data_IF_202520094862
#
_entry.id   IF_202520094862
#
_cell.length_a   1.000
_cell.length_b   1.000
_cell.length_c   1.000
_cell.angle_alpha   90.00
_cell.angle_beta   90.00
_cell.angle_gamma   90.00
#
_symmetry.space_group_name_H-M   'P 1'
#
loop_
_entity.id
_entity.type
_entity.pdbx_description
1 polymer ?
#
# COMPACT_ATOMS: atom_id res chain seq x y z
N UNK A 1 -69.37 -15.79 0.26
CA UNK A 1 -68.38 -14.64 0.42
C UNK A 1 -67.51 -14.32 1.33
N UNK A 2 -67.71 -14.90 2.79
CA UNK A 2 -66.44 -14.59 4.10
C UNK A 2 -65.43 -15.52 3.84
N UNK A 3 -65.42 -16.36 3.15
CA UNK A 3 -64.40 -17.28 2.66
C UNK A 3 -63.31 -16.50 1.32
N UNK A 4 -64.12 -15.62 0.90
CA UNK A 4 -63.55 -14.81 -0.38
C UNK A 4 -63.03 -13.79 0.39
N UNK A 5 -63.27 -13.20 1.66
CA UNK A 5 -62.74 -11.93 2.09
C UNK A 5 -61.44 -12.73 3.23
N UNK A 6 -61.46 -13.68 3.72
CA UNK A 6 -60.16 -14.39 4.09
C UNK A 6 -59.30 -14.63 3.44
N UNK A 7 -59.42 -15.08 2.04
CA UNK A 7 -58.40 -15.16 1.02
C UNK A 7 -57.62 -13.75 0.74
N UNK A 8 -58.42 -13.03 0.79
CA UNK A 8 -58.43 -11.38 0.07
C UNK A 8 -57.16 -11.52 1.57
N UNK A 9 -57.38 -11.22 2.43
CA UNK A 9 -56.71 -11.11 3.88
C UNK A 9 -55.36 -11.15 3.71
N UNK A 10 -55.48 -12.83 3.80
CA UNK A 10 -53.95 -13.57 3.51
C UNK A 10 -53.23 -13.28 2.39
N UNK A 11 -53.50 -12.95 1.55
CA UNK A 11 -52.65 -12.07 0.18
C UNK A 11 -52.52 -11.13 0.95
N UNK A 12 -52.72 -10.12 1.86
CA UNK A 12 -52.33 -8.72 1.95
C UNK A 12 -50.94 -9.14 3.17
N UNK A 13 -50.19 -10.28 3.18
CA UNK A 13 -49.72 -10.40 4.49
C UNK A 13 -48.47 -10.83 3.85
N UNK A 14 -48.20 -10.88 2.66
CA UNK A 14 -47.17 -11.31 2.17
C UNK A 14 -46.31 -9.85 1.96
N UNK A 15 -45.86 -9.86 2.99
CA UNK A 15 -44.43 -8.92 3.07
C UNK A 15 -43.11 -9.55 2.37
N UNK A 16 -42.66 -8.04 1.50
CA UNK A 16 -41.25 -8.22 0.84
C UNK A 16 -40.21 -8.20 1.97
N UNK A 17 -40.04 -9.32 2.31
CA UNK A 17 -38.66 -9.56 2.89
C UNK A 17 -37.68 -9.34 2.14
N UNK A 18 -36.72 -8.55 2.82
CA UNK A 18 -35.09 -8.37 1.88
C UNK A 18 -34.59 -9.39 2.49
N UNK A 19 -33.51 -10.26 2.19
CA UNK A 19 -32.66 -10.74 2.73
C UNK A 19 -31.46 -9.45 3.10
N UNK A 20 -31.33 -9.54 4.13
CA UNK A 20 -30.16 -8.18 4.89
C UNK A 20 -29.11 -9.08 4.38
N UNK A 21 -28.07 -8.84 3.25
CA UNK A 21 -26.94 -8.92 2.59
C UNK A 21 -25.23 -8.46 3.50
N UNK A 22 -25.26 -9.20 4.32
CA UNK A 22 -23.75 -9.43 5.33
C UNK A 22 -22.79 -9.21 3.93
N UNK A 23 -22.57 -8.10 3.81
CA UNK A 23 -21.37 -7.68 2.94
C UNK A 23 -20.11 -7.22 3.79
N UNK A 24 -18.87 -7.26 3.46
CA UNK A 24 -17.47 -6.94 3.99
C UNK A 24 -17.36 -5.75 3.16
N UNK A 25 -17.28 -4.28 3.51
CA UNK A 25 -16.90 -3.24 1.97
C UNK A 25 -15.40 -2.87 3.53
N UNK A 26 -15.11 -3.31 4.25
CA UNK A 26 -13.48 -2.77 4.79
C UNK A 26 -13.65 -3.59 5.65
N UNK A 27 -12.27 -3.90 5.46
CA UNK A 27 -10.96 -5.13 6.23
C UNK A 27 -9.66 -4.70 6.90
N UNK A 28 -9.36 -5.23 7.59
CA UNK A 28 -7.77 -4.86 8.76
C UNK A 28 -7.24 -6.76 8.14
N UNK A 29 -6.01 -6.71 7.97
CA UNK A 29 -5.09 -7.72 8.80
C UNK A 29 -4.50 -7.21 10.05
N UNK A 30 -4.64 -8.18 10.85
CA UNK A 30 -4.11 -8.19 12.04
C UNK A 30 -3.17 -8.78 12.87
N UNK A 31 -2.52 -9.50 13.38
CA UNK A 31 -1.93 -10.57 14.03
C UNK A 31 -3.09 -11.65 14.71
N UNK A 32 -2.53 -13.08 14.12
CA UNK A 32 -3.57 -13.76 15.16
C UNK A 32 -3.03 -13.75 16.66
N UNK A 33 -3.85 -13.67 17.83
CA UNK A 33 -3.63 -13.92 19.29
C UNK A 33 -3.65 -15.24 19.50
N UNK A 34 -3.77 -16.09 18.72
CA UNK A 34 -4.09 -17.36 19.38
C UNK A 34 -2.38 -18.16 18.43
N UNK A 35 -2.20 -17.48 17.32
CA UNK A 35 -0.99 -18.28 16.77
C UNK A 35 -0.02 -17.32 16.21
N UNK A 36 1.41 -17.73 16.15
CA UNK A 36 2.27 -16.89 16.20
C UNK A 36 2.73 -16.18 15.10
N UNK A 37 2.21 -17.74 13.58
CA UNK A 37 2.83 -17.43 12.60
C UNK A 37 1.54 -17.47 11.55
N UNK A 38 0.38 -16.86 12.10
CA UNK A 38 -0.37 -16.91 11.24
C UNK A 38 -1.23 -15.50 11.79
N UNK A 39 -2.36 -15.09 10.43
CA UNK A 39 -2.54 -13.45 10.66
C UNK A 39 -4.20 -14.05 10.69
N UNK A 40 -4.86 -12.67 10.99
CA UNK A 40 -6.34 -12.58 11.31
C UNK A 40 -7.21 -11.50 10.29
N UNK A 41 -8.09 -12.18 9.37
CA UNK A 41 -8.55 -10.86 8.78
C UNK A 41 -9.48 -10.23 9.56
N UNK A 42 -9.82 -9.37 9.78
CA UNK A 42 -11.12 -8.13 10.94
C UNK A 42 -11.92 -7.40 10.02
N UNK A 43 -12.97 -7.78 10.11
CA UNK A 43 -14.18 -7.01 8.98
C UNK A 43 -14.19 -5.80 10.29
N UNK A 44 -14.43 -4.73 9.39
CA UNK A 44 -14.34 -3.31 10.28
C UNK A 44 -15.28 -2.25 9.52
N UNK A 45 -15.98 -1.06 9.93
CA UNK A 45 -16.44 0.01 9.87
C UNK A 45 -15.50 1.18 8.86
N UNK A 46 -16.10 2.51 8.56
CA UNK A 46 -15.18 3.51 8.35
C UNK A 46 -14.27 4.02 9.08
N UNK A 47 -14.51 3.69 10.33
CA UNK A 47 -14.28 4.42 12.12
C UNK A 47 -13.39 3.40 12.34
N UNK A 48 -13.28 1.87 11.94
CA UNK A 48 -11.95 0.43 12.19
C UNK A 48 -12.64 0.27 13.06
N UNK A 49 -14.14 0.57 13.84
CA UNK A 49 -14.44 -0.46 14.42
C UNK A 49 -14.94 -1.98 14.00
N UNK A 50 -14.99 -2.86 15.01
CA UNK A 50 -14.96 -4.08 14.00
C UNK A 50 -16.35 -4.45 13.71
N UNK A 51 -16.95 -5.33 12.68
CA UNK A 51 -18.34 -5.42 12.86
C UNK A 51 -18.77 -7.06 13.30
N UNK A 52 -18.98 -6.93 13.96
CA UNK A 52 -19.47 -8.12 15.07
C UNK A 52 -20.52 -8.77 14.01
N UNK A 53 -21.60 -8.00 13.85
CA UNK A 53 -22.62 -8.94 12.88
C UNK A 53 -21.94 -9.67 11.40
N UNK A 54 -21.27 -9.28 10.84
CA UNK A 54 -20.18 -10.34 9.99
C UNK A 54 -20.13 -11.84 10.34
N UNK A 55 -20.91 -12.76 9.81
CA UNK A 55 -20.11 -13.62 10.18
C UNK A 55 -20.84 -14.73 8.77
N UNK A 56 -20.18 -15.74 8.58
CA UNK A 56 -20.16 -16.99 7.56
C UNK A 56 -18.96 -17.04 6.94
N UNK A 57 -18.81 -17.48 5.32
CA UNK A 57 -17.71 -17.85 4.77
C UNK A 57 -17.76 -17.09 3.74
N UNK A 58 -16.13 -16.14 3.35
CA UNK A 58 -16.65 -15.01 2.32
C UNK A 58 -14.57 -15.63 1.96
N UNK A 59 -15.01 -15.24 0.23
CA UNK A 59 -14.04 -15.31 -0.40
C UNK A 59 -13.20 -14.89 -0.59
N UNK A 60 -11.73 -14.70 -0.36
CA UNK A 60 -10.63 -14.13 -0.78
C UNK A 60 -10.10 -14.17 -1.16
N UNK A 61 -9.43 -13.09 -2.21
CA UNK A 61 -8.05 -13.45 -3.05
C UNK A 61 -6.93 -13.29 -2.15
N UNK A 62 -5.73 -13.58 -1.79
CA UNK A 62 -4.76 -13.23 -0.54
C UNK A 62 -3.45 -14.04 -1.76
N UNK A 63 -2.72 -13.00 -2.33
CA UNK A 63 -1.49 -13.07 -3.40
C UNK A 63 -1.44 -14.00 -4.46
N UNK A 64 -3.08 -13.58 -5.11
CA UNK A 64 -3.17 -14.62 -6.04
C UNK A 64 -3.78 -15.58 -6.08
N UNK A 65 -4.13 -15.77 -5.07
CA UNK A 65 -4.81 -17.11 -4.66
C UNK A 65 -6.04 -17.00 -4.25
N UNK A 66 -6.95 -17.81 -4.25
CA UNK A 66 -9.04 -17.77 -3.86
C UNK A 66 -8.77 -18.89 -2.48
N UNK A 67 -9.10 -18.09 -1.76
CA UNK A 67 -8.75 -18.76 -0.05
C UNK A 67 -10.38 -18.28 0.69
N UNK A 68 -10.76 -18.93 1.22
CA UNK A 68 -12.76 -19.12 1.58
C UNK A 68 -11.81 -19.10 3.47
N UNK A 69 -12.37 -17.82 3.84
CA UNK A 69 -11.83 -16.98 5.24
C UNK A 69 -13.46 -17.65 5.96
N UNK A 70 -13.73 -17.94 7.37
CA UNK A 70 -14.40 -18.21 7.97
C UNK A 70 -14.48 -16.88 8.93
N UNK A 71 -15.61 -16.25 8.54
CA UNK A 71 -16.04 -15.16 9.82
C UNK A 71 -16.73 -15.38 10.94
N UNK A 72 -16.53 -15.05 12.15
CA UNK A 72 -16.89 -15.27 13.50
C UNK A 72 -16.46 -14.03 14.34
N UNK A 73 -17.78 -13.09 14.09
CA UNK A 73 -17.92 -11.83 15.02
C UNK A 73 -17.16 -11.19 14.44
N UNK A 74 -17.09 -10.90 12.84
CA UNK A 74 -15.74 -10.30 12.45
C UNK A 74 -14.88 -10.53 12.33
N UNK A 75 -14.51 -11.58 12.07
CA UNK A 75 -12.92 -12.08 12.89
C UNK A 75 -13.08 -13.50 11.88
N UNK A 76 -11.52 -13.40 10.97
CA UNK A 76 -11.63 -15.00 10.54
C UNK A 76 -9.95 -15.16 10.92
N UNK A 77 -9.55 -16.22 10.59
CA UNK A 77 -8.20 -16.84 10.68
C UNK A 77 -7.70 -17.53 9.21
N UNK A 78 -6.59 -16.66 9.05
CA UNK A 78 -5.82 -17.19 7.85
C UNK A 78 -4.51 -18.24 8.21
N UNK A 79 -5.22 -19.28 8.39
CA UNK A 79 -3.84 -20.78 8.68
C UNK A 79 -2.81 -21.07 8.05
N UNK A 80 -2.69 -20.25 6.86
CA UNK A 80 -1.65 -20.41 6.40
C UNK A 80 -0.35 -19.92 6.86
N UNK A 81 0.79 -20.47 7.19
CA UNK A 81 1.98 -20.44 8.00
C UNK A 81 2.67 -19.01 6.95
N UNK A 82 3.07 -17.81 7.70
CA UNK A 82 3.71 -17.12 7.46
C UNK A 82 5.31 -17.52 7.79
N UNK A 83 6.18 -17.76 6.90
CA UNK A 83 7.69 -18.70 7.30
C UNK A 83 8.26 -17.33 7.48
N UNK A 84 8.29 -16.23 6.37
CA UNK A 84 9.07 -15.43 6.67
C UNK A 84 8.64 -13.97 6.20
N UNK A 85 9.09 -13.25 6.09
CA UNK A 85 8.56 -11.77 5.97
C UNK A 85 8.27 -11.72 4.59
N UNK A 86 6.96 -11.23 4.28
CA UNK A 86 6.68 -11.25 2.99
C UNK A 86 5.39 -9.88 2.77
N UNK A 87 5.15 -9.92 1.46
CA UNK A 87 3.60 -9.57 1.19
C UNK A 87 2.84 -10.25 1.02
N UNK A 88 1.54 -9.68 2.10
CA UNK A 88 0.23 -9.90 1.81
C UNK A 88 -0.52 -9.04 0.78
N UNK A 89 -0.71 -9.03 0.08
CA UNK A 89 -1.89 -8.79 -0.75
C UNK A 89 -3.20 -9.49 -0.61
N UNK A 90 -4.29 -9.10 0.10
CA UNK A 90 -5.32 -9.38 -0.06
C UNK A 90 -6.83 -8.65 -0.69
N UNK A 91 -7.81 -9.28 -1.25
CA UNK A 91 -8.76 -8.53 -1.95
C UNK A 91 -10.27 -9.35 -2.03
N UNK A 92 -10.85 -9.04 -1.48
CA UNK A 92 -12.73 -8.99 -1.56
C UNK A 92 -13.38 -8.72 -2.56
N UNK A 93 -14.34 -9.61 -3.22
CA UNK A 93 -15.22 -8.92 -3.98
C UNK A 93 -16.50 -9.29 -3.44
N UNK A 94 -17.09 -7.96 -3.43
CA UNK A 94 -18.89 -8.48 -2.99
C UNK A 94 -19.79 -7.85 -4.07
N UNK A 95 -20.96 -7.45 -4.03
CA UNK A 95 -21.93 -7.29 -5.25
C UNK A 95 -21.49 -5.74 -5.11
N UNK A 96 -21.03 -4.83 -4.10
CA UNK A 96 -21.06 -3.76 -4.14
C UNK A 96 -19.53 -3.05 -4.81
N UNK A 97 -18.85 -3.91 -4.97
CA UNK A 97 -17.05 -3.24 -5.95
C UNK A 97 -16.47 -4.23 -5.01
N UNK A 98 -15.01 -4.26 -5.14
CA UNK A 98 -13.68 -4.59 -4.94
C UNK A 98 -13.05 -4.14 -3.93
N UNK A 99 -12.78 -4.85 -2.59
CA UNK A 99 -11.86 -4.21 -1.51
C UNK A 99 -10.58 -5.03 -1.23
N UNK A 100 -9.12 -4.18 -1.56
CA UNK A 100 -7.85 -4.56 -1.55
C UNK A 100 -7.45 -3.72 -0.15
N UNK A 101 -6.53 -4.69 0.25
CA UNK A 101 -5.50 -3.87 0.93
C UNK A 101 -4.02 -4.53 1.03
N UNK A 102 -3.23 -3.95 1.13
CA UNK A 102 -1.25 -4.98 1.11
C UNK A 102 -1.42 -4.42 2.64
N UNK A 103 -0.12 -5.39 2.65
CA UNK A 103 0.51 -5.47 3.98
C UNK A 103 1.82 -5.60 3.82
N UNK A 104 2.77 -5.18 4.60
CA UNK A 104 4.38 -6.05 4.69
C UNK A 104 3.85 -6.83 5.63
N UNK A 105 4.09 -8.22 6.00
CA UNK A 105 4.32 -8.92 7.62
C UNK A 105 5.52 -9.01 7.62
N UNK A 106 6.50 -8.53 8.68
CA UNK A 106 7.38 -8.42 8.69
C UNK A 106 7.61 -9.55 10.25
N UNK A 107 8.19 -10.64 9.58
CA UNK A 107 8.33 -11.78 10.47
C UNK A 107 9.73 -10.98 11.50
N UNK A 108 9.89 -11.51 13.34
CA UNK A 108 10.69 -11.08 14.03
C UNK A 108 10.72 -12.46 15.52
N UNK A 109 11.46 -12.38 15.99
CA UNK A 109 11.49 -12.60 16.83
C UNK A 109 10.16 -14.06 17.42
N UNK A 110 9.54 -14.76 16.49
CA UNK A 110 8.60 -15.57 16.71
C UNK A 110 7.31 -14.58 16.70
N UNK A 111 6.95 -13.44 16.24
CA UNK A 111 6.20 -12.77 16.23
C UNK A 111 6.19 -12.11 14.61
N UNK A 112 4.72 -12.32 14.18
CA UNK A 112 4.32 -10.90 12.99
C UNK A 112 4.35 -9.71 13.42
N UNK A 113 4.54 -8.78 12.66
CA UNK A 113 3.92 -7.38 13.10
C UNK A 113 3.85 -6.77 11.17
N UNK A 114 2.48 -5.91 11.46
CA UNK A 114 1.80 -5.90 10.13
C UNK A 114 2.02 -4.43 9.59
N UNK A 115 2.55 -3.73 9.20
CA UNK A 115 2.27 -2.69 8.30
C UNK A 115 1.90 -2.19 6.69
N UNK A 116 0.89 -1.65 6.98
CA UNK A 116 -0.07 -1.20 6.08
C UNK A 116 0.61 -0.39 5.08
N UNK A 117 0.41 -0.55 3.51
CA UNK A 117 0.69 -0.10 2.80
C UNK A 117 -0.09 0.38 2.07
N UNK A 118 -0.11 1.97 1.57
CA UNK A 118 -1.01 3.07 0.94
C UNK A 118 -0.44 2.71 -0.54
N UNK A 119 -1.16 2.16 -1.49
CA UNK A 119 -1.43 2.33 -3.16
C UNK A 119 -0.58 3.83 -3.26
N UNK A 120 -0.62 4.55 -2.51
CA UNK A 120 -0.02 6.19 -2.86
C UNK A 120 1.38 6.04 -2.52
N UNK A 121 2.19 5.01 -1.49
CA UNK A 121 3.47 5.13 -1.62
C UNK A 121 3.93 4.23 -2.56
N UNK A 122 3.10 2.88 -3.07
CA UNK A 122 3.75 2.49 -3.97
C UNK A 122 3.87 3.09 -5.31
N UNK A 123 3.09 4.34 -5.79
CA UNK A 123 3.18 5.29 -6.96
C UNK A 123 4.14 6.44 -6.80
N UNK A 124 4.82 6.66 -5.03
CA UNK A 124 5.08 8.03 -5.13
C UNK A 124 6.45 7.69 -4.78
N UNK A 125 6.81 6.23 -4.59
CA UNK A 125 8.50 5.86 -4.50
C UNK A 125 8.84 6.27 -6.34
N UNK A 126 8.34 5.66 -7.34
CA UNK A 126 8.43 5.39 -8.50
C UNK A 126 8.88 7.20 -9.27
N UNK A 127 8.06 7.57 -8.67
CA UNK A 127 7.54 8.82 -9.54
C UNK A 127 8.62 10.22 -8.48
N UNK A 128 9.00 9.93 -7.69
CA UNK A 128 10.12 10.35 -7.05
C UNK A 128 11.52 10.41 -7.67
N UNK A 129 11.64 8.85 -7.49
CA UNK A 129 12.61 8.25 -8.26
C UNK A 129 13.18 9.39 -9.56
N UNK A 130 12.23 9.37 -10.65
CA UNK A 130 12.04 9.93 -11.57
C UNK A 130 12.22 11.02 -11.98
N UNK A 131 11.58 12.09 -10.61
CA UNK A 131 11.39 13.59 -10.68
C UNK A 131 12.90 13.81 -10.04
N UNK A 132 13.77 12.98 -8.91
CA UNK A 132 15.23 13.22 -8.46
C UNK A 132 16.19 13.14 -10.19
N UNK A 133 15.72 12.15 -10.55
CA UNK A 133 16.51 11.80 -11.45
C UNK A 133 16.02 12.98 -12.85
N UNK A 134 15.24 13.58 -13.38
CA UNK A 134 14.93 14.44 -13.89
C UNK A 134 15.86 15.84 -13.33
N UNK A 135 15.80 16.18 -11.82
CA UNK A 135 16.13 17.23 -10.90
C UNK A 135 17.80 17.30 -11.57
N UNK A 136 18.52 16.16 -11.48
CA UNK A 136 20.15 15.67 -11.95
C UNK A 136 20.15 16.21 -13.41
N UNK A 137 20.10 15.84 -14.06
CA UNK A 137 19.86 16.03 -15.55
C UNK A 137 20.08 18.05 -15.75
N UNK A 138 19.00 18.29 -15.32
CA UNK A 138 18.98 19.65 -15.11
C UNK A 138 19.79 20.41 -14.46
N UNK A 139 20.48 20.13 -13.18
CA UNK A 139 21.55 20.57 -12.72
C UNK A 139 23.17 20.33 -13.11
N UNK A 140 23.23 19.15 -13.51
CA UNK A 140 24.27 18.78 -14.67
C UNK A 140 24.51 19.91 -15.75
N UNK A 141 23.46 20.32 -16.21
CA UNK A 141 23.41 20.93 -17.11
C UNK A 141 23.96 22.47 -17.59
N UNK A 142 23.31 22.86 -16.36
CA UNK A 142 23.78 24.45 -15.29
C UNK A 142 24.84 24.15 -15.08
N UNK A 143 25.25 23.62 -13.99
CA UNK A 143 26.63 23.31 -14.40
C UNK A 143 27.71 23.18 -14.84
N UNK A 144 27.36 22.53 -16.49
CA UNK A 144 28.68 22.38 -17.45
C UNK A 144 28.20 24.34 -17.89
N UNK A 145 27.39 24.91 -18.31
CA UNK A 145 27.35 26.14 -18.81
C UNK A 145 27.80 27.02 -17.89
N UNK A 146 27.64 26.82 -16.23
CA UNK A 146 28.25 27.85 -15.65
C UNK A 146 29.71 27.74 -15.79
N UNK A 147 30.13 25.97 -15.70
CA UNK A 147 31.86 26.02 -15.59
C UNK A 147 32.19 26.40 -17.13
N UNK A 148 31.35 26.29 -18.38
CA UNK A 148 31.88 26.87 -19.69
C UNK A 148 32.02 28.77 -19.65
N UNK A 149 31.03 29.29 -19.13
CA UNK A 149 31.21 30.53 -19.21
C UNK A 149 32.63 31.09 -18.13
N UNK A 150 32.57 30.28 -17.03
CA UNK A 150 34.02 30.41 -15.76
C UNK A 150 35.37 30.30 -16.55
N UNK A 151 35.56 29.20 -17.69
CA UNK A 151 36.59 28.79 -18.13
C UNK A 151 36.89 30.26 -19.41
N UNK A 152 36.00 30.56 -20.41
CA UNK A 152 35.81 31.54 -20.74
C UNK A 152 36.64 32.97 -20.56
N UNK A 153 35.62 32.93 -19.06
CA UNK A 153 36.39 34.33 -18.22
C UNK A 153 37.53 34.46 -17.59
N UNK A 154 38.09 33.31 -17.46
CA UNK A 154 39.52 32.95 -17.23
C UNK A 154 40.08 32.90 -18.20
N UNK A 155 40.26 32.46 -19.64
CA UNK A 155 40.77 32.27 -20.84
C UNK A 155 41.22 33.51 -21.44
N UNK A 156 39.55 34.57 -20.75
CA UNK A 156 39.87 35.57 -21.44
C UNK A 156 40.71 36.91 -20.63
N UNK A 157 40.66 36.61 -19.53
CA UNK A 157 41.35 37.48 -18.43
C UNK A 157 43.25 36.62 -18.20
N UNK A 158 43.41 36.32 -19.82
CA UNK A 158 44.80 36.12 -19.75
C UNK A 158 45.79 34.42 -19.15
N UNK A 159 44.54 33.56 -18.63
CA UNK A 159 44.74 32.44 -17.90
C UNK A 159 43.78 31.18 -18.63
N UNK A 160 45.34 30.51 -19.68
CA UNK A 160 45.20 29.87 -20.27
C UNK A 160 44.39 28.14 -19.92
N UNK A 161 43.75 27.45 -20.23
CA UNK A 161 43.10 26.48 -19.37
C UNK A 161 43.97 25.20 -18.89
N UNK A 162 45.30 25.12 -19.23
CA UNK A 162 46.49 24.63 -18.46
C UNK A 162 47.00 24.90 -17.67
N UNK A 163 47.08 26.40 -17.75
CA UNK A 163 47.90 27.11 -16.43
C UNK A 163 46.90 27.37 -15.45
N UNK A 164 45.13 27.27 -15.84
CA UNK A 164 44.31 27.22 -14.33
C UNK A 164 44.48 25.92 -13.59
N UNK A 165 44.78 25.00 -14.52
CA UNK A 165 44.57 23.38 -13.92
C UNK A 165 45.91 23.64 -13.11
N UNK A 166 47.24 23.77 -13.57
CA UNK A 166 48.29 23.85 -12.69
C UNK A 166 48.68 25.12 -11.46
N UNK A 167 48.01 25.91 -11.17
CA UNK A 167 47.50 27.50 -10.60
C UNK A 167 46.22 26.57 -9.28
N UNK A 168 46.00 25.56 -9.62
CA UNK A 168 44.91 24.61 -8.92
C UNK A 168 45.75 23.84 -8.21
N UNK A 169 46.89 22.66 -8.83
CA UNK A 169 47.54 22.14 -8.51
C UNK A 169 48.50 22.46 -7.64
N UNK A 170 49.12 23.96 -7.90
CA UNK A 170 50.30 24.16 -7.19
C UNK A 170 49.28 25.13 -5.49
N UNK A 171 48.74 25.60 -5.85
CA UNK A 171 47.52 25.98 -4.56
C UNK A 171 47.65 24.72 -3.86
N UNK A 172 46.93 23.57 -4.20
CA UNK A 172 46.89 22.39 -3.59
C UNK A 172 48.22 21.97 -2.96
N UNK A 173 48.86 21.51 -3.45
CA UNK A 173 50.69 21.36 -3.30
C UNK A 173 51.13 22.56 -1.66
N UNK A 174 50.89 23.58 -2.15
CA UNK A 174 50.98 24.53 -1.06
C UNK A 174 50.18 24.72 0.34
N UNK A 175 49.74 23.76 0.07
CA UNK A 175 48.30 23.31 1.53
C UNK A 175 48.61 22.27 2.31
N UNK A 176 49.73 21.19 1.21
CA UNK A 176 50.35 20.12 1.98
C UNK A 176 51.54 20.59 2.02
N UNK A 177 52.36 20.84 2.03
CA UNK A 177 53.88 21.69 2.42
C UNK A 177 54.13 22.43 3.57
#
# INVERSE_FOLDING_TARGET
MKKLLLICLLLCVTGFCYADKIAIDNFVVKENPFATDEIAFVAVDTAGVIQENVNGIFTFTINGFTEELKFDKGTAFYRHKIEKSSFVYARHQNDDGTHSTLYYVYRHDGKLSLVKISWIVLLAIPLALVLIGYMFKRLIIIAIVVFCVFLYFNHSSGLSVPTFFQSILDGLKGMFS
#
